data_IF_442528164073
#
_entry.id   IF_442528164073
#
_cell.length_a   1.000
_cell.length_b   1.000
_cell.length_c   1.000
_cell.angle_alpha   90.00
_cell.angle_beta   90.00
_cell.angle_gamma   90.00
#
_symmetry.space_group_name_H-M   'P 1'
#
loop_
_entity.id
_entity.type
_entity.pdbx_description
1 polymer ?
#
# COMPACT_ATOMS: atom_id res chain seq x y z
N UNK A 1 16.04 12.52 -18.42
CA UNK A 1 15.14 11.55 -17.74
C UNK A 1 14.23 12.53 -16.63
N UNK A 2 13.40 13.11 -16.73
CA UNK A 2 12.39 13.83 -16.00
C UNK A 2 11.11 14.19 -15.69
N UNK A 3 10.35 13.09 -15.09
CA UNK A 3 9.47 13.88 -13.82
C UNK A 3 9.22 12.99 -13.22
N UNK A 4 9.55 13.05 -11.88
CA UNK A 4 9.73 11.94 -10.43
C UNK A 4 8.22 11.57 -10.89
N UNK A 5 8.18 9.95 -10.25
CA UNK A 5 7.22 9.32 -10.12
C UNK A 5 5.89 10.14 -9.39
N UNK A 6 5.08 11.58 -9.64
CA UNK A 6 4.38 11.86 -8.79
C UNK A 6 2.91 11.66 -9.66
N UNK A 7 2.77 9.85 -9.64
CA UNK A 7 1.48 9.60 -8.88
C UNK A 7 1.60 8.99 -7.85
N UNK A 8 1.53 9.70 -6.35
CA UNK A 8 1.08 8.93 -5.43
C UNK A 8 -0.12 8.30 -5.23
N UNK A 9 -0.51 6.99 -5.24
CA UNK A 9 -1.93 6.53 -5.15
C UNK A 9 -2.40 7.92 -4.58
N UNK A 10 -3.48 8.11 -5.16
CA UNK A 10 -3.89 9.30 -4.48
C UNK A 10 -4.60 9.20 -3.34
N UNK A 11 -3.61 9.45 -2.41
CA UNK A 11 -3.94 9.47 -0.74
C UNK A 11 -3.05 8.73 0.07
N UNK A 12 -1.87 8.02 -0.50
CA UNK A 12 -1.19 7.65 0.21
C UNK A 12 0.45 7.43 -0.37
N UNK A 13 1.11 7.96 0.57
CA UNK A 13 2.83 8.16 0.20
C UNK A 13 3.81 6.55 0.88
N UNK A 14 4.97 6.91 0.10
CA UNK A 14 5.97 5.23 0.39
C UNK A 14 5.82 5.96 2.32
N UNK A 15 6.62 4.90 2.91
CA UNK A 15 6.67 5.01 4.78
C UNK A 15 5.09 5.06 5.26
N UNK A 16 4.30 5.14 5.10
CA UNK A 16 3.13 5.40 5.82
C UNK A 16 2.67 4.33 6.21
N UNK A 17 2.25 4.32 7.48
CA UNK A 17 1.57 2.99 8.20
C UNK A 17 0.13 3.12 7.75
N UNK A 18 -0.57 2.13 7.50
CA UNK A 18 -1.92 2.27 7.14
C UNK A 18 -2.39 0.68 7.54
N UNK A 19 -3.75 0.41 7.78
CA UNK A 19 -4.27 -0.61 8.16
C UNK A 19 -5.53 -1.02 7.16
N UNK A 20 -6.01 -2.21 6.64
CA UNK A 20 -7.20 -2.22 6.34
C UNK A 20 -8.56 -1.84 7.29
N UNK A 21 -9.48 -0.93 6.71
CA UNK A 21 -10.67 -0.51 7.38
C UNK A 21 -11.14 -1.51 7.85
N UNK A 22 -11.30 -3.13 7.04
CA UNK A 22 -11.88 -4.54 7.73
C UNK A 22 -11.33 -4.78 9.09
N UNK A 23 -10.37 -3.97 9.41
CA UNK A 23 -9.12 -4.75 10.49
C UNK A 23 -8.11 -5.54 9.91
N UNK A 24 -7.01 -5.87 10.35
CA UNK A 24 -5.69 -6.49 9.48
C UNK A 24 -4.66 -6.24 10.13
N UNK A 25 -3.47 -6.69 9.36
CA UNK A 25 -1.87 -6.03 10.54
C UNK A 25 -1.59 -4.81 9.66
N UNK A 26 -0.77 -4.21 10.72
CA UNK A 26 -0.61 -2.39 10.40
C UNK A 26 0.64 -2.73 9.24
N UNK A 27 0.97 -1.53 7.90
CA UNK A 27 1.15 -2.23 6.68
C UNK A 27 1.83 -1.07 6.31
N UNK A 28 3.42 -1.47 6.05
CA UNK A 28 3.80 0.02 5.40
C UNK A 28 3.51 0.32 3.56
N UNK A 29 3.45 1.55 3.39
CA UNK A 29 3.43 1.37 1.97
C UNK A 29 4.97 1.79 1.47
N UNK A 30 4.79 0.91 0.66
CA UNK A 30 6.17 1.38 -0.40
C UNK A 30 6.21 1.53 -1.80
N UNK A 31 4.73 1.86 -2.46
CA UNK A 31 4.86 2.40 -3.72
C UNK A 31 3.69 2.57 -4.09
N UNK A 32 2.80 2.47 -5.40
CA UNK A 32 1.72 2.57 -5.88
C UNK A 32 1.95 1.87 -6.95
N UNK A 33 1.10 1.17 -7.68
CA UNK A 33 0.93 0.43 -8.93
C UNK A 33 -0.35 0.77 -9.85
N UNK A 34 -0.41 0.14 -11.41
CA UNK A 34 -1.39 0.27 -11.83
C UNK A 34 -1.73 -1.50 -12.36
N UNK A 35 -3.20 -1.62 -11.76
CA UNK A 35 -3.63 -3.05 -12.13
C UNK A 35 -3.77 -3.34 -13.49
N UNK A 36 -3.90 -4.50 -14.16
CA UNK A 36 -4.09 -4.59 -15.57
C UNK A 36 -5.62 -3.80 -16.27
N UNK A 37 -6.07 -3.19 -15.21
CA UNK A 37 -7.49 -2.82 -15.92
C UNK A 37 -7.28 -1.45 -15.84
N UNK A 38 -5.76 -0.96 -15.48
CA UNK A 38 -5.14 0.51 -15.02
C UNK A 38 -6.33 1.67 -13.86
N UNK A 39 -6.59 1.10 -12.91
CA UNK A 39 -6.94 1.14 -11.53
C UNK A 39 -5.13 1.11 -10.95
N UNK A 40 -5.15 2.27 -9.96
CA UNK A 40 -4.60 2.96 -9.10
C UNK A 40 -4.45 2.04 -7.65
N UNK A 41 -3.43 1.14 -7.39
CA UNK A 41 -3.50 0.08 -6.47
C UNK A 41 -2.18 0.59 -5.43
N UNK A 42 -2.25 0.71 -4.18
CA UNK A 42 -1.22 0.99 -3.25
C UNK A 42 -0.95 -0.28 -2.88
N UNK A 43 0.67 -0.35 -3.43
CA UNK A 43 1.40 -1.32 -2.22
C UNK A 43 2.17 -1.14 -1.67
N UNK A 44 1.89 -2.61 -0.42
CA UNK A 44 2.09 -2.46 0.84
C UNK A 44 3.29 -3.82 1.36
N UNK A 45 3.66 -3.61 2.85
CA UNK A 45 4.55 -4.70 3.27
C UNK A 45 3.86 -4.84 4.76
N UNK A 46 4.30 -5.78 5.20
CA UNK A 46 4.05 -6.36 6.46
C UNK A 46 4.81 -7.45 6.96
N UNK A 47 5.04 -7.93 7.93
CA UNK A 47 5.59 -9.26 8.66
C UNK A 47 4.45 -10.16 9.03
N UNK A 48 4.33 -10.94 8.30
CA UNK A 48 3.25 -11.84 8.46
C UNK A 48 3.74 -13.12 9.66
N UNK A 49 3.25 -12.85 11.11
CA UNK A 49 3.74 -13.58 12.00
C UNK A 49 3.56 -14.99 12.10
N UNK A 50 2.71 -15.50 11.73
CA UNK A 50 2.43 -16.89 11.61
C UNK A 50 3.39 -17.61 10.69
N UNK A 51 3.60 -16.61 10.16
CA UNK A 51 4.39 -17.64 8.64
C UNK A 51 5.60 -17.10 8.63
N UNK A 52 6.26 -16.20 9.93
CA UNK A 52 7.71 -15.53 10.21
C UNK A 52 8.17 -15.08 8.72
N UNK A 53 7.53 -14.08 8.20
CA UNK A 53 7.91 -13.98 6.46
C UNK A 53 7.31 -12.46 6.42
N UNK A 54 8.09 -11.60 5.49
CA UNK A 54 7.75 -10.26 4.96
C UNK A 54 6.69 -10.74 3.45
N UNK A 55 5.30 -9.72 3.62
CA UNK A 55 4.33 -10.50 2.79
C UNK A 55 4.26 -8.69 2.09
N UNK A 56 4.08 -9.23 0.26
CA UNK A 56 3.98 -7.65 -0.07
C UNK A 56 2.84 -7.87 -0.98
N UNK A 57 1.83 -6.84 -0.48
CA UNK A 57 0.41 -6.79 -1.78
C UNK A 57 0.09 -5.60 -1.50
N UNK A 58 -0.90 -5.51 -2.98
CA UNK A 58 -1.44 -4.56 -3.00
C UNK A 58 -3.03 -4.51 -2.89
N UNK A 59 -3.44 -2.82 -2.84
CA UNK A 59 -4.74 -2.61 -2.35
C UNK A 59 -5.28 -1.56 -2.90
N UNK A 60 -6.58 -1.83 -3.26
CA UNK A 60 -7.15 -0.52 -4.04
C UNK A 60 -7.35 0.58 -2.31
N UNK A 61 -7.11 2.24 -2.83
CA UNK A 61 -6.91 2.91 -1.44
C UNK A 61 -7.54 2.79 -0.93
N UNK A 62 -9.01 2.83 -1.32
CA UNK A 62 -10.55 2.59 -0.61
C UNK A 62 -10.62 1.67 0.40
N UNK A 63 -9.74 0.94 0.07
CA UNK A 63 -9.51 -0.43 1.49
C UNK A 63 -8.90 0.09 3.01
N UNK A 64 -7.68 1.02 2.37
CA UNK A 64 -6.78 1.51 3.61
C UNK A 64 -7.32 2.57 4.30
N UNK A 65 -7.25 2.47 5.49
CA UNK A 65 -6.92 3.76 6.29
C UNK A 65 -5.30 4.10 6.62
N UNK A 66 -5.47 5.30 7.14
CA UNK A 66 -4.17 5.47 7.34
C UNK A 66 -3.87 5.64 9.23
N UNK A 67 -3.37 5.17 9.44
CA UNK A 67 -2.81 4.91 11.16
C UNK A 67 -2.15 6.26 11.00
N UNK A 68 -3.09 7.06 12.55
CA UNK A 68 -3.11 8.03 13.46
C UNK A 68 -1.89 7.64 14.37
#
# INVERSE_FOLDING_TARGET
MSEEGRKEAEGFRKGQVVQLRSGGPRMTVVGSERSGRGELMARVVYFHEREEKFVYESFIPEALALES
#
